data_IF_750692074789
#
_entry.id   IF_750692074789
#
_cell.length_a   1.000
_cell.length_b   1.000
_cell.length_c   1.000
_cell.angle_alpha   90.00
_cell.angle_beta   90.00
_cell.angle_gamma   90.00
#
_symmetry.space_group_name_H-M   'P 1'
#
loop_
_entity.id
_entity.type
_entity.pdbx_description
1 polymer ?
#
# COMPACT_ATOMS: atom_id res chain seq x y z
N UNK A 1 -6.99 22.30 28.71
CA UNK A 1 -5.31 22.29 28.72
C UNK A 1 -5.21 21.23 27.80
N UNK A 2 -4.31 21.45 26.97
CA UNK A 2 -3.94 20.15 25.55
C UNK A 2 -3.22 18.70 25.89
N UNK A 3 -4.36 17.96 25.87
CA UNK A 3 -3.64 16.46 26.05
C UNK A 3 -2.92 15.94 25.30
N UNK A 4 -2.34 15.21 25.24
CA UNK A 4 -1.15 13.90 24.62
C UNK A 4 -1.80 13.04 24.57
N UNK A 5 -2.62 12.36 23.28
CA UNK A 5 -3.32 11.19 24.03
C UNK A 5 -2.41 9.70 23.52
N UNK A 6 -1.64 10.00 21.66
CA UNK A 6 -0.99 8.96 21.28
C UNK A 6 0.14 9.92 21.09
N UNK A 7 2.04 9.38 20.67
CA UNK A 7 2.82 9.88 19.88
C UNK A 7 3.14 8.93 19.31
N UNK A 8 3.86 9.34 18.12
CA UNK A 8 4.45 7.79 17.16
C UNK A 8 6.02 9.03 16.43
N UNK A 9 6.82 8.10 16.54
CA UNK A 9 8.47 9.06 15.47
C UNK A 9 8.21 8.30 14.29
N UNK A 10 8.97 8.75 13.70
CA UNK A 10 9.71 8.50 12.24
C UNK A 10 10.67 8.14 11.63
N UNK A 11 11.29 8.23 13.05
CA UNK A 11 12.70 7.71 13.57
C UNK A 11 13.60 6.63 12.43
N UNK A 12 12.74 5.85 11.46
CA UNK A 12 13.76 4.72 10.60
C UNK A 12 13.64 5.65 9.38
N UNK A 13 13.55 6.70 9.13
CA UNK A 13 13.80 7.62 8.15
C UNK A 13 14.70 8.26 8.20
N UNK A 14 14.92 8.84 7.36
CA UNK A 14 16.30 9.77 7.36
C UNK A 14 15.99 11.32 7.65
N UNK A 15 17.07 11.78 8.33
CA UNK A 15 16.60 13.01 9.33
C UNK A 15 15.62 14.04 8.48
N UNK A 16 16.12 14.66 6.94
CA UNK A 16 14.69 14.91 6.20
C UNK A 16 13.65 14.57 6.02
N UNK A 17 13.30 13.00 6.77
CA UNK A 17 12.05 12.71 6.38
C UNK A 17 11.76 12.23 8.06
N UNK A 18 12.09 12.61 8.76
CA UNK A 18 11.77 12.16 10.03
C UNK A 18 10.93 13.72 11.04
N UNK A 19 9.79 12.67 11.55
CA UNK A 19 8.80 13.51 12.20
C UNK A 19 8.13 12.83 13.42
N UNK A 20 7.17 13.41 14.03
CA UNK A 20 6.34 13.01 15.62
C UNK A 20 5.16 13.62 14.70
N UNK A 21 4.99 12.15 14.76
CA UNK A 21 3.06 12.35 14.64
C UNK A 21 2.38 12.48 16.14
N UNK A 22 1.61 13.47 16.64
CA UNK A 22 1.18 13.30 18.10
C UNK A 22 -0.28 13.72 17.48
N UNK A 23 -1.43 12.33 18.43
CA UNK A 23 -2.48 13.30 18.50
C UNK A 23 -3.11 13.11 20.22
N UNK A 24 -3.48 14.99 19.52
CA UNK A 24 -3.98 15.76 20.62
C UNK A 24 -5.08 15.96 21.28
N UNK A 25 -5.82 16.00 22.33
CA UNK A 25 -7.58 16.32 22.01
C UNK A 25 -7.14 17.41 23.32
N UNK A 26 -8.43 18.68 23.05
CA UNK A 26 -8.47 19.52 23.70
C UNK A 26 -10.00 19.92 24.02
N UNK A 27 -10.61 20.55 25.07
CA UNK A 27 -11.97 20.36 25.01
C UNK A 27 -12.59 19.50 24.16
N UNK A 28 -12.39 18.21 24.35
CA UNK A 28 -13.17 16.98 23.65
C UNK A 28 -12.89 16.94 22.35
N UNK A 29 -12.28 17.77 21.24
CA UNK A 29 -12.04 17.79 19.62
C UNK A 29 -10.62 16.93 19.83
N UNK A 30 -10.47 16.50 18.63
CA UNK A 30 -9.17 15.97 18.52
C UNK A 30 -8.49 16.60 17.39
N UNK A 31 -7.14 16.14 17.10
CA UNK A 31 -6.51 16.94 16.37
C UNK A 31 -4.93 15.98 16.18
N UNK A 32 -4.17 15.93 14.97
CA UNK A 32 -3.35 15.25 14.78
C UNK A 32 -1.89 16.28 14.36
N UNK A 33 -1.18 16.41 15.23
CA UNK A 33 -0.01 17.44 15.19
C UNK A 33 1.20 17.01 14.48
N UNK A 34 1.80 16.38 13.30
CA UNK A 34 3.07 16.60 12.39
C UNK A 34 3.85 17.75 13.17
N UNK A 35 5.14 17.21 13.42
CA UNK A 35 6.24 17.97 14.17
C UNK A 35 7.53 17.63 13.67
N UNK A 36 8.38 18.37 12.71
CA UNK A 36 9.46 17.73 12.03
C UNK A 36 10.13 17.26 13.41
N UNK A 37 11.14 16.46 13.35
CA UNK A 37 12.07 15.73 14.61
C UNK A 37 13.92 16.37 14.60
N UNK A 38 13.84 17.40 13.53
CA UNK A 38 15.41 17.70 13.53
C UNK A 38 14.88 18.81 12.40
N UNK A 39 16.18 19.92 12.50
CA UNK A 39 16.24 21.12 11.57
C UNK A 39 15.31 20.62 10.11
N UNK A 40 16.37 19.55 8.77
CA UNK A 40 16.19 18.71 8.37
C UNK A 40 14.79 18.46 7.92
N UNK A 41 14.61 18.38 8.38
CA UNK A 41 12.51 17.73 8.15
C UNK A 41 11.69 18.98 8.38
N UNK A 42 12.28 20.22 8.49
CA UNK A 42 11.07 21.27 8.48
C UNK A 42 10.19 21.88 7.36
N UNK A 43 11.23 21.44 5.91
CA UNK A 43 10.66 21.64 4.38
C UNK A 43 9.67 20.43 4.02
N UNK A 44 10.26 19.01 4.41
CA UNK A 44 9.24 18.40 4.47
C UNK A 44 7.77 18.65 5.48
N UNK A 45 7.64 18.58 6.64
CA UNK A 45 6.57 18.74 7.54
C UNK A 45 5.69 20.09 6.82
N UNK A 46 6.38 21.09 6.36
CA UNK A 46 5.62 22.22 5.96
C UNK A 46 5.41 22.18 4.35
N UNK A 47 5.88 21.37 3.23
CA UNK A 47 5.10 20.86 2.16
C UNK A 47 3.43 20.40 2.37
N UNK A 48 2.90 19.68 3.66
CA UNK A 48 2.01 19.35 3.91
C UNK A 48 1.16 20.01 3.55
N UNK A 49 0.93 21.18 3.79
CA UNK A 49 -0.07 22.09 4.24
C UNK A 49 -0.09 22.75 2.54
N UNK A 50 1.25 22.62 1.69
CA UNK A 50 0.64 22.75 0.14
C UNK A 50 0.35 21.55 -0.60
N UNK A 51 0.48 20.23 -0.34
CA UNK A 51 -0.18 18.91 -0.57
C UNK A 51 -1.75 19.16 -1.10
N UNK A 52 -2.31 19.15 0.41
CA UNK A 52 -3.19 19.48 1.05
C UNK A 52 -3.92 20.20 -0.01
N UNK A 53 -3.68 21.77 -0.57
CA UNK A 53 -4.00 22.70 -1.56
C UNK A 53 -3.91 22.28 -2.56
N UNK A 54 -2.94 21.09 -2.89
CA UNK A 54 -2.85 20.90 -4.55
C UNK A 54 -3.75 19.50 -4.79
N UNK A 55 -3.68 18.79 -3.72
CA UNK A 55 -4.63 17.78 -3.97
C UNK A 55 -6.12 18.11 -3.70
N UNK A 56 -6.61 19.04 -3.05
CA UNK A 56 -7.95 19.39 -3.22
C UNK A 56 -8.27 19.97 -5.09
N UNK A 57 -7.48 20.24 -5.49
CA UNK A 57 -7.53 20.82 -6.89
C UNK A 57 -7.65 19.18 -7.65
N UNK A 58 -6.44 18.38 -7.54
CA UNK A 58 -6.85 16.85 -8.47
C UNK A 58 -8.08 16.54 -8.26
N UNK A 59 -8.41 16.16 -6.50
CA UNK A 59 -9.85 15.51 -6.24
C UNK A 59 -11.17 16.02 -6.96
N UNK A 60 -11.06 17.66 -7.52
CA UNK A 60 -12.22 18.21 -7.55
C UNK A 60 -13.51 17.67 -8.31
N UNK A 61 -12.83 16.50 -9.07
CA UNK A 61 -13.86 15.48 -9.71
C UNK A 61 -13.92 14.14 -9.55
N UNK A 62 -13.83 13.84 -8.19
CA UNK A 62 -13.31 13.25 -7.38
C UNK A 62 -14.40 13.05 -5.94
N UNK A 63 -14.78 11.55 -6.06
CA UNK A 63 -15.17 11.78 -4.59
C UNK A 63 -14.49 11.64 -3.19
N UNK A 64 -13.82 11.96 -3.43
CA UNK A 64 -12.45 11.73 -2.23
C UNK A 64 -12.06 13.59 -1.94
N UNK A 65 -11.74 13.88 -0.32
CA UNK A 65 -11.33 15.08 -0.17
C UNK A 65 -10.40 14.89 1.00
N UNK A 66 -9.29 16.00 1.13
CA UNK A 66 -8.20 16.01 2.25
C UNK A 66 -8.76 16.49 3.42
N UNK A 67 -8.51 15.89 4.92
CA UNK A 67 -8.58 16.16 6.03
C UNK A 67 -8.05 17.31 5.83
N UNK A 68 -8.47 18.44 6.39
CA UNK A 68 -8.08 20.09 6.88
C UNK A 68 -6.40 19.52 6.89
N UNK A 69 -5.87 21.24 6.43
CA UNK A 69 -4.39 21.04 7.58
C UNK A 69 -4.11 22.63 7.62
N UNK A 70 -3.12 22.85 8.36
CA UNK A 70 -3.08 24.30 8.84
C UNK A 70 -1.76 24.49 9.41
N UNK A 71 -0.70 25.21 8.96
CA UNK A 71 0.69 25.32 9.52
C UNK A 71 0.75 25.86 10.92
N UNK A 72 1.59 25.58 11.47
CA UNK A 72 1.53 26.20 12.98
C UNK A 72 2.56 26.23 13.29
N UNK A 73 2.97 27.26 12.99
CA UNK A 73 4.65 27.02 13.39
C UNK A 73 5.58 26.22 12.32
N UNK A 74 6.69 25.63 13.08
CA UNK A 74 7.40 24.27 12.40
C UNK A 74 6.70 23.15 11.69
N UNK A 75 5.56 22.86 12.58
CA UNK A 75 4.75 21.91 12.66
C UNK A 75 3.51 22.00 11.93
N UNK A 76 2.72 20.89 11.28
CA UNK A 76 1.23 20.75 10.92
C UNK A 76 0.31 20.20 11.71
N UNK A 77 -1.12 21.02 11.60
CA UNK A 77 -1.99 20.67 12.74
C UNK A 77 -3.23 19.73 11.32
N UNK A 78 -3.55 18.60 11.63
CA UNK A 78 -4.34 17.84 10.52
C UNK A 78 -6.10 17.73 11.60
N UNK A 79 -6.77 17.10 10.98
CA UNK A 79 -8.16 17.34 11.41
C UNK A 79 -8.03 16.10 11.88
N UNK A 80 -8.63 15.43 12.89
CA UNK A 80 -8.82 13.91 13.24
C UNK A 80 -10.25 13.99 12.64
N UNK A 81 -10.19 12.72 11.74
CA UNK A 81 -11.36 12.18 11.16
C UNK A 81 -11.48 11.06 11.92
N UNK A 82 -12.82 10.79 12.38
CA UNK A 82 -13.21 9.08 13.11
C UNK A 82 -14.47 8.80 11.96
N UNK A 83 -13.79 7.52 11.96
CA UNK A 83 -14.68 6.88 11.38
C UNK A 83 -14.10 5.09 10.87
N UNK A 84 -14.48 4.62 9.88
CA UNK A 84 -14.30 2.78 9.48
C UNK A 84 -13.38 3.47 8.38
N UNK A 85 -11.79 3.02 8.55
CA UNK A 85 -11.24 3.34 7.24
C UNK A 85 -11.42 1.99 5.83
N UNK A 86 -11.50 2.00 5.03
CA UNK A 86 -11.29 1.16 3.66
C UNK A 86 -10.36 0.01 4.38
N UNK A 87 -9.55 0.26 4.58
CA UNK A 87 -8.99 -1.29 4.88
C UNK A 87 -9.52 -2.11 6.42
N UNK A 88 -10.37 -1.38 7.21
CA UNK A 88 -11.02 -1.77 8.24
C UNK A 88 -12.52 -2.45 7.51
N UNK A 89 -13.00 -2.02 6.91
CA UNK A 89 -14.26 -2.49 6.10
C UNK A 89 -13.60 -3.87 4.95
N UNK A 90 -12.98 -3.28 4.46
CA UNK A 90 -12.49 -4.77 3.22
C UNK A 90 -11.87 -5.95 4.67
N UNK A 91 -11.19 -6.13 5.83
CA UNK A 91 -11.43 -6.76 6.54
C UNK A 91 -12.55 -7.52 7.18
N UNK A 92 -13.50 -6.61 7.46
CA UNK A 92 -14.96 -6.81 7.87
C UNK A 92 -15.10 -8.07 7.22
N UNK A 93 -15.18 -7.64 5.72
CA UNK A 93 -16.21 -8.23 4.52
C UNK A 93 -15.30 -9.95 4.33
N UNK A 94 -14.08 -9.64 4.18
CA UNK A 94 -12.99 -11.29 4.62
C UNK A 94 -13.27 -11.69 5.73
N UNK A 95 -13.78 -11.38 6.74
CA UNK A 95 -13.85 -12.12 7.63
C UNK A 95 -15.73 -12.88 7.88
N UNK A 96 -15.94 -11.97 7.24
CA UNK A 96 -17.36 -12.59 7.37
C UNK A 96 -17.70 -13.49 6.06
N UNK A 97 -16.72 -13.91 5.27
CA UNK A 97 -16.35 -14.82 4.23
C UNK A 97 -17.25 -13.97 2.91
N UNK A 98 -17.21 -12.48 2.82
CA UNK A 98 -17.79 -11.66 1.76
C UNK A 98 -16.50 -11.50 0.91
N UNK A 99 -15.85 -12.17 0.17
CA UNK A 99 -14.77 -11.72 -0.66
C UNK A 99 -15.54 -11.08 -1.85
N UNK A 100 -16.15 -11.60 -2.63
CA UNK A 100 -17.01 -11.00 -3.68
C UNK A 100 -17.19 -9.63 -3.71
N UNK A 101 -17.96 -9.27 -2.34
CA UNK A 101 -18.10 -7.69 -2.01
C UNK A 101 -16.97 -7.04 -1.58
N UNK A 102 -16.24 -7.63 -1.06
CA UNK A 102 -14.62 -7.33 -0.40
C UNK A 102 -13.70 -6.83 -1.79
N UNK A 103 -13.82 -7.22 -3.03
CA UNK A 103 -12.75 -7.70 -4.08
C UNK A 103 -13.69 -6.33 -5.08
N UNK A 104 -14.94 -5.91 -4.96
CA UNK A 104 -16.13 -4.76 -5.67
C UNK A 104 -15.67 -3.45 -4.93
N UNK A 105 -15.42 -3.52 -3.60
CA UNK A 105 -14.73 -2.74 -2.97
C UNK A 105 -13.61 -1.57 -3.03
N UNK A 106 -12.73 -3.03 -2.91
CA UNK A 106 -11.53 -2.59 -3.75
C UNK A 106 -11.58 -2.14 -4.72
N UNK A 107 -11.95 -2.58 -6.28
CA UNK A 107 -12.09 -2.38 -7.47
C UNK A 107 -12.83 -0.88 -7.25
N UNK A 108 -13.58 -0.55 -6.74
CA UNK A 108 -14.11 0.88 -7.11
C UNK A 108 -13.72 1.43 -6.54
N UNK A 109 -12.58 1.27 -5.95
CA UNK A 109 -11.66 2.62 -5.21
C UNK A 109 -10.47 2.78 -5.86
N UNK A 110 -10.11 1.21 -6.22
CA UNK A 110 -9.06 1.42 -7.49
C UNK A 110 -9.07 2.35 -8.96
N UNK A 111 -10.68 2.18 -9.25
CA UNK A 111 -11.25 2.90 -10.13
C UNK A 111 -11.35 4.32 -10.40
N UNK A 112 -11.37 4.88 -9.09
CA UNK A 112 -11.59 6.40 -8.72
C UNK A 112 -10.30 6.93 -8.69
N UNK A 113 -9.17 6.25 -7.96
CA UNK A 113 -7.74 6.21 -8.28
C UNK A 113 -6.92 6.32 -9.64
N UNK A 114 -7.70 5.11 -10.59
CA UNK A 114 -7.04 5.70 -11.89
C UNK A 114 -7.69 6.70 -12.72
N UNK A 115 -8.65 7.15 -12.04
CA UNK A 115 -9.59 8.58 -13.08
C UNK A 115 -8.56 9.58 -12.67
N UNK A 116 -8.92 9.77 -11.32
CA UNK A 116 -7.85 10.81 -10.82
C UNK A 116 -6.18 10.88 -11.21
N UNK A 117 -5.28 9.80 -11.63
CA UNK A 117 -4.44 10.39 -11.66
C UNK A 117 -4.13 9.67 -13.34
N UNK A 118 -4.64 10.30 -14.17
CA UNK A 118 -4.57 10.03 -15.31
C UNK A 118 -4.96 11.80 -16.38
N UNK A 119 -4.62 11.90 -16.99
CA UNK A 119 -4.50 12.82 -17.76
C UNK A 119 -3.44 13.16 -19.06
N UNK A 120 -2.31 13.42 -18.54
CA UNK A 120 -0.78 13.85 -19.05
C UNK A 120 0.10 12.54 -19.38
N UNK A 121 0.46 12.83 -20.25
CA UNK A 121 1.61 11.50 -20.25
C UNK A 121 2.73 11.34 -19.56
N UNK A 122 2.73 10.46 -18.97
CA UNK A 122 4.17 9.91 -17.93
C UNK A 122 5.11 10.46 -18.43
N UNK A 123 5.97 11.37 -18.46
CA UNK A 123 7.34 11.36 -19.07
C UNK A 123 8.41 11.62 -17.75
N UNK A 124 9.09 10.78 -17.80
CA UNK A 124 10.76 10.47 -17.15
C UNK A 124 11.27 11.91 -16.62
N UNK A 125 11.52 12.30 -15.56
CA UNK A 125 12.55 13.31 -15.21
C UNK A 125 13.22 12.97 -14.65
N UNK A 126 14.04 13.82 -14.30
CA UNK A 126 15.44 13.72 -13.03
C UNK A 126 14.93 13.86 -11.51
N UNK A 127 13.44 14.15 -11.15
CA UNK A 127 13.29 14.49 -9.93
C UNK A 127 12.89 13.03 -9.58
N UNK A 128 11.85 12.60 -10.44
CA UNK A 128 11.40 11.18 -10.92
C UNK A 128 12.11 10.07 -10.22
N UNK A 129 13.63 10.18 -11.75
CA UNK A 129 14.84 8.81 -11.19
C UNK A 129 15.19 8.97 -9.48
N UNK A 130 15.42 10.31 -9.12
CA UNK A 130 15.85 10.26 -7.79
C UNK A 130 14.87 10.04 -7.03
N UNK A 131 13.64 9.42 -7.07
CA UNK A 131 13.08 9.18 -5.68
C UNK A 131 12.78 7.76 -5.97
N UNK A 132 12.33 7.19 -7.46
CA UNK A 132 11.63 5.61 -7.88
C UNK A 132 12.94 5.10 -8.76
N UNK A 133 14.16 5.95 -8.57
CA UNK A 133 15.49 5.04 -9.16
C UNK A 133 14.78 5.20 -10.97
N UNK A 134 16.07 4.26 -11.25
CA UNK A 134 15.90 3.98 -13.19
C UNK A 134 14.93 2.81 -13.36
N UNK A 135 14.28 3.34 -14.19
CA UNK A 135 12.87 2.35 -14.42
C UNK A 135 12.75 2.79 -16.41
N UNK A 136 12.49 1.24 -17.12
CA UNK A 136 12.34 0.76 -18.29
C UNK A 136 10.96 0.37 -18.56
N UNK A 137 10.21 1.12 -19.08
CA UNK A 137 8.66 1.17 -19.26
C UNK A 137 8.25 1.33 -20.82
N UNK A 138 7.46 -0.17 -21.22
CA UNK A 138 7.48 -0.67 -22.91
C UNK A 138 6.39 -0.30 -23.17
N UNK A 139 5.42 0.43 -22.64
CA UNK A 139 4.01 1.28 -22.59
C UNK A 139 4.17 2.40 -21.97
N UNK A 140 3.65 3.09 -23.09
CA UNK A 140 3.08 4.84 -22.37
C UNK A 140 2.04 4.87 -21.59
N UNK A 141 2.15 5.39 -20.32
CA UNK A 141 1.53 5.67 -18.99
C UNK A 141 1.11 7.09 -18.77
N UNK A 142 -0.11 7.12 -18.00
CA UNK A 142 -0.68 8.50 -17.81
C UNK A 142 -0.19 8.96 -15.92
N UNK A 143 -0.26 10.23 -16.06
CA UNK A 143 -0.39 10.83 -14.59
C UNK A 143 -1.40 11.98 -14.17
N UNK A 144 -1.24 12.24 -12.89
CA UNK A 144 -1.73 13.63 -13.01
C UNK A 144 -0.38 14.27 -12.55
N UNK A 145 -0.84 15.79 -13.04
CA UNK A 145 -0.38 17.11 -12.47
C UNK A 145 0.64 16.61 -10.80
N UNK A 146 -0.23 16.68 -10.22
CA UNK A 146 0.17 16.48 -8.41
C UNK A 146 -0.19 14.92 -8.22
N UNK A 147 0.84 13.70 -7.72
CA UNK A 147 0.48 12.69 -7.16
C UNK A 147 0.52 12.00 -5.63
N UNK A 148 -0.17 11.90 -4.95
CA UNK A 148 -0.56 11.23 -3.79
C UNK A 148 -0.29 9.60 -3.84
N UNK A 149 0.98 9.00 -3.61
CA UNK A 149 1.65 7.26 -3.63
C UNK A 149 1.13 6.69 -2.37
N UNK A 150 0.53 7.80 -1.02
CA UNK A 150 0.18 6.83 -0.11
C UNK A 150 -1.17 6.99 0.12
N UNK A 151 -1.73 6.89 -0.92
CA UNK A 151 -3.65 6.08 -1.45
C UNK A 151 -3.87 4.77 -0.46
N UNK A 152 -2.72 4.62 0.46
CA UNK A 152 -3.12 2.60 0.66
C UNK A 152 -4.88 2.62 1.74
N UNK A 153 -5.29 2.12 1.43
CA UNK A 153 -6.64 1.70 2.19
C UNK A 153 -6.69 2.25 3.65
N UNK A 154 -5.51 2.25 4.52
CA UNK A 154 -5.48 2.50 5.71
C UNK A 154 -5.89 3.84 6.05
N UNK A 155 -5.12 4.87 4.51
CA UNK A 155 -5.34 6.31 4.98
C UNK A 155 -6.68 6.90 4.40
N UNK A 156 -7.41 6.38 3.83
CA UNK A 156 -8.70 6.08 3.46
C UNK A 156 -10.05 6.28 4.77
N UNK A 157 -10.52 7.17 4.96
CA UNK A 157 -11.59 7.00 6.18
C UNK A 157 -12.98 7.28 5.17
N UNK A 158 -13.24 6.17 5.74
CA UNK A 158 -15.37 6.22 4.78
C UNK A 158 -16.20 6.93 5.58
N UNK A 159 -15.82 8.09 5.47
CA UNK A 159 -17.05 9.02 5.65
C UNK A 159 -17.72 9.99 4.38
N UNK A 160 -18.76 10.97 4.61
CA UNK A 160 -19.28 11.13 3.57
C UNK A 160 -19.42 12.16 3.59
N UNK A 161 -18.75 13.11 2.56
CA UNK A 161 -17.34 12.41 1.50
C UNK A 161 -16.66 11.85 2.57
N UNK A 162 -15.68 10.45 1.39
CA UNK A 162 -14.68 10.22 2.26
C UNK A 162 -13.58 10.72 2.40
N UNK A 163 -12.49 10.48 3.23
CA UNK A 163 -11.60 11.24 3.80
C UNK A 163 -10.56 10.78 3.43
N UNK A 164 -9.37 11.53 2.67
CA UNK A 164 -7.95 11.23 2.64
C UNK A 164 -7.10 11.37 3.71
N UNK A 165 -6.61 10.88 4.66
CA UNK A 165 -5.68 11.21 6.14
C UNK A 165 -4.23 11.81 5.89
N UNK A 166 -3.44 10.84 4.97
CA UNK A 166 -2.34 10.82 5.00
C UNK A 166 -1.37 11.40 3.43
N UNK A 167 -0.96 12.35 3.15
CA UNK A 167 -0.36 12.42 1.90
C UNK A 167 0.98 13.41 1.55
N UNK A 168 1.61 12.64 2.60
CA UNK A 168 2.70 13.12 3.17
C UNK A 168 3.73 12.84 1.90
N UNK A 169 3.20 11.93 1.08
CA UNK A 169 3.92 11.40 -0.13
C UNK A 169 3.22 11.90 -1.23
N UNK A 170 2.88 13.18 -1.56
CA UNK A 170 2.89 13.57 -2.67
C UNK A 170 3.71 14.30 -3.62
N UNK A 171 3.60 14.29 -4.81
CA UNK A 171 4.96 14.73 -5.84
C UNK A 171 4.21 15.47 -6.83
N UNK A 172 4.82 16.39 -7.01
CA UNK A 172 4.64 17.39 -8.44
C UNK A 172 5.27 17.34 -9.71
N UNK A 173 5.80 15.98 -9.63
CA UNK A 173 6.98 15.79 -10.64
C UNK A 173 5.65 14.40 -11.26
N UNK A 174 5.87 13.77 -12.99
CA UNK A 174 4.83 12.84 -13.65
C UNK A 174 5.18 11.46 -12.39
N UNK A 175 4.26 11.28 -11.52
CA UNK A 175 4.30 9.43 -11.52
C UNK A 175 3.08 8.80 -12.16
N UNK A 176 3.62 7.52 -12.30
CA UNK A 176 2.39 7.13 -13.43
C UNK A 176 1.47 6.09 -12.47
N UNK A 177 0.41 6.90 -12.83
CA UNK A 177 -1.13 6.43 -11.81
C UNK A 177 -1.21 4.73 -11.47
N UNK A 178 -0.85 3.92 -12.61
CA UNK A 178 -0.84 2.53 -12.57
C UNK A 178 0.19 2.19 -11.13
N UNK A 179 1.19 2.99 -10.94
CA UNK A 179 2.07 2.70 -9.65
C UNK A 179 1.18 2.98 -8.77
N UNK A 180 0.14 4.05 -8.53
CA UNK A 180 -0.70 4.28 -6.93
C UNK A 180 -1.03 2.98 -7.10
N UNK A 181 -1.72 2.43 -8.02
CA UNK A 181 -2.69 1.17 -8.11
C UNK A 181 -2.39 0.16 -7.89
N UNK A 182 -0.82 -0.08 -8.14
CA UNK A 182 0.08 -1.29 -7.53
C UNK A 182 0.36 -1.14 -5.90
N UNK A 183 0.59 -0.06 -5.95
CA UNK A 183 0.60 0.39 -4.31
C UNK A 183 0.08 0.16 -3.28
N UNK A 184 -1.65 0.51 -3.31
CA UNK A 184 -3.03 0.03 -3.01
C UNK A 184 -2.70 -1.54 -3.04
N UNK A 185 -3.06 -2.23 -4.41
CA UNK A 185 -3.03 -3.45 -4.05
C UNK A 185 -2.17 -4.30 -3.26
N UNK A 186 -0.73 -3.43 -3.48
CA UNK A 186 0.22 -4.67 -2.76
C UNK A 186 0.24 -4.38 -1.02
N UNK A 187 0.22 -3.20 -0.97
CA UNK A 187 0.21 -2.87 0.44
C UNK A 187 -0.81 -3.30 1.22
N UNK A 188 -2.90 -3.43 0.54
CA UNK A 188 -3.57 -4.37 1.12
C UNK A 188 -3.17 -5.68 1.34
N UNK A 189 -2.43 -6.37 0.26
CA UNK A 189 -2.88 -7.74 0.14
C UNK A 189 -1.38 -8.35 0.85
N UNK A 190 -0.40 -7.97 0.83
CA UNK A 190 0.87 -9.07 1.53
C UNK A 190 0.93 -8.15 3.16
N UNK A 191 0.23 -6.99 3.20
CA UNK A 191 0.80 -6.74 5.02
C UNK A 191 -0.09 -7.70 5.96
N UNK A 192 -1.23 -8.46 5.85
CA UNK A 192 -1.76 -9.57 6.35
C UNK A 192 -1.74 -11.17 5.70
N UNK A 193 -1.31 -12.27 5.62
CA UNK A 193 -2.10 -13.37 5.18
C UNK A 193 -3.39 -13.72 4.82
N UNK A 194 -4.27 -12.89 5.95
CA UNK A 194 -5.82 -13.38 5.50
C UNK A 194 -6.70 -12.44 4.44
N UNK A 195 -5.56 -12.09 4.33
CA UNK A 195 -5.91 -10.59 2.43
C UNK A 195 -5.32 -11.61 1.38
N UNK A 196 -4.67 -13.18 1.10
CA UNK A 196 -3.84 -13.53 0.50
C UNK A 196 -5.05 -14.02 -0.69
N UNK A 197 -6.28 -14.77 -0.14
CA UNK A 197 -7.80 -14.79 -0.13
C UNK A 197 -8.15 -14.13 -1.76
N UNK A 198 -7.80 -13.17 -2.14
CA UNK A 198 -7.88 -12.30 -3.20
C UNK A 198 -6.95 -12.30 -4.43
N UNK A 199 -7.35 -12.30 -5.59
CA UNK A 199 -6.85 -13.13 -6.27
C UNK A 199 -6.06 -11.46 -7.22
N UNK A 200 -4.73 -10.97 -6.40
CA UNK A 200 -4.11 -10.28 -7.20
C UNK A 200 -3.96 -9.99 -8.36
N UNK A 201 -3.46 -10.98 -8.60
CA UNK A 201 -3.29 -11.19 -10.36
C UNK A 201 -4.12 -11.09 -11.43
N UNK A 202 -5.93 -11.17 -10.71
CA UNK A 202 -7.03 -11.10 -11.55
C UNK A 202 -7.24 -9.52 -11.43
N UNK A 203 -7.09 -8.71 -10.27
CA UNK A 203 -6.99 -6.87 -9.89
C UNK A 203 -5.78 -6.85 -10.97
N UNK A 204 -4.70 -6.65 -10.89
CA UNK A 204 -3.65 -6.30 -11.63
C UNK A 204 -3.80 -6.45 -13.10
N UNK A 205 -4.49 -7.27 -13.73
CA UNK A 205 -4.89 -7.41 -15.41
C UNK A 205 -6.17 -6.78 -15.40
N UNK A 206 -7.13 -6.83 -14.26
CA UNK A 206 -8.29 -5.76 -15.04
C UNK A 206 -7.74 -4.38 -15.09
N UNK A 207 -6.78 -3.68 -14.24
CA UNK A 207 -6.25 -2.49 -14.40
C UNK A 207 -5.56 -2.41 -14.94
N UNK A 208 -4.79 -3.43 -16.30
CA UNK A 208 -3.78 -3.82 -17.28
C UNK A 208 -2.35 -3.34 -16.49
N UNK A 209 -2.49 -3.37 -15.52
CA UNK A 209 -0.90 -3.65 -14.71
C UNK A 209 -0.52 -5.27 -15.41
N UNK A 210 0.79 -5.37 -16.35
CA UNK A 210 1.15 -6.30 -16.42
C UNK A 210 2.30 -6.72 -15.76
N UNK A 211 2.78 -7.87 -15.50
CA UNK A 211 3.69 -8.67 -14.65
C UNK A 211 4.79 -8.24 -15.12
N UNK A 212 5.37 -7.32 -16.21
CA UNK A 212 6.52 -6.75 -16.31
C UNK A 212 6.04 -5.20 -15.63
N UNK A 213 4.94 -4.68 -15.85
CA UNK A 213 4.97 -3.63 -15.18
C UNK A 213 5.34 -3.92 -13.37
N UNK A 214 4.40 -4.68 -12.53
CA UNK A 214 4.97 -5.09 -11.46
C UNK A 214 6.30 -5.22 -11.28
N UNK A 215 7.21 -5.72 -12.05
CA UNK A 215 8.41 -5.67 -11.85
C UNK A 215 9.50 -4.49 -11.63
N UNK A 216 8.97 -3.52 -12.53
CA UNK A 216 9.64 -2.43 -12.12
C UNK A 216 8.57 -1.35 -11.20
N UNK A 217 7.62 -1.86 -11.05
CA UNK A 217 6.85 -1.11 -9.70
C UNK A 217 7.71 -1.49 -8.40
N UNK A 218 8.14 -2.83 -8.58
CA UNK A 218 8.88 -3.39 -7.22
C UNK A 218 10.47 -2.32 -6.96
N UNK A 219 10.77 -2.69 -8.52
CA UNK A 219 11.91 -1.21 -8.49
C UNK A 219 11.75 -0.29 -7.76
N UNK A 220 10.55 0.31 -8.63
CA UNK A 220 10.36 1.80 -8.12
C UNK A 220 10.34 2.13 -6.09
N UNK A 221 9.33 1.08 -5.48
CA UNK A 221 9.35 0.79 -4.54
C UNK A 221 10.43 0.71 -3.64
N UNK A 222 11.65 -0.53 -4.61
CA UNK A 222 12.39 -0.66 -3.27
C UNK A 222 13.83 0.60 -3.68
N UNK A 223 13.32 1.40 -4.14
CA UNK A 223 14.21 2.91 -4.84
C UNK A 223 13.52 3.75 -3.68
N UNK A 224 12.42 3.96 -3.79
CA UNK A 224 11.47 4.57 -2.60
C UNK A 224 12.36 4.45 -1.25
N UNK A 225 12.26 3.10 -1.11
CA UNK A 225 12.54 2.53 0.68
C UNK A 225 13.55 3.07 0.84
N UNK A 226 14.93 3.12 -0.32
CA UNK A 226 15.61 3.74 0.08
C UNK A 226 16.42 5.10 0.00
N UNK A 227 15.25 5.86 -1.01
CA UNK A 227 14.97 7.37 -1.01
C UNK A 227 14.54 8.09 0.35
N UNK A 228 13.77 7.29 1.24
CA UNK A 228 13.58 7.48 2.96
C UNK A 228 14.43 7.58 3.69
N UNK A 229 15.24 6.33 3.79
CA UNK A 229 16.06 5.93 4.18
C UNK A 229 17.29 6.91 4.12
N UNK A 230 17.60 6.79 2.93
CA UNK A 230 18.93 7.75 2.61
C UNK A 230 19.95 7.70 3.47
N UNK A 231 20.09 5.95 3.39
CA UNK A 231 21.31 5.26 3.84
C UNK A 231 21.23 5.81 5.54
N UNK A 232 20.13 6.19 6.31
CA UNK A 232 19.74 5.68 7.53
C UNK A 232 19.86 3.99 7.75
N UNK A 233 20.02 3.42 8.87
CA UNK A 233 19.84 1.89 8.81
C UNK A 233 18.82 2.19 9.97
N UNK A 234 17.75 1.48 9.54
CA UNK A 234 16.42 1.61 10.35
C UNK A 234 16.99 0.42 11.54
N UNK A 235 16.04 0.79 12.96
CA UNK A 235 16.81 0.26 14.43
C UNK A 235 16.94 -1.06 14.00
N UNK A 236 15.66 -1.63 13.38
CA UNK A 236 15.70 -3.08 13.02
C UNK A 236 16.71 -3.70 12.38
N UNK A 237 17.15 -3.20 11.83
CA UNK A 237 18.70 -2.98 10.77
C UNK A 237 19.91 -3.23 11.38
N UNK A 238 19.79 -2.06 12.25
CA UNK A 238 20.79 -2.19 13.55
C UNK A 238 21.30 -3.29 14.33
N UNK A 239 20.20 -3.49 15.02
CA UNK A 239 19.70 -5.25 15.63
C UNK A 239 20.68 -6.46 14.89
N UNK A 240 20.34 -6.42 13.39
CA UNK A 240 21.22 -7.03 12.38
C UNK A 240 22.66 -7.25 11.96
N UNK A 241 22.96 -5.52 12.27
CA UNK A 241 24.90 -4.87 12.37
C UNK A 241 25.19 -5.49 13.83
N UNK A 242 24.54 -5.51 14.54
CA UNK A 242 25.41 -5.74 16.08
C UNK A 242 25.40 -7.34 16.30
N UNK A 243 24.17 -7.71 16.08
CA UNK A 243 24.29 -9.33 16.44
C UNK A 243 24.10 -10.08 15.14
N UNK A 244 25.34 -11.08 14.94
CA UNK A 244 25.22 -11.53 13.54
C UNK A 244 24.76 -12.89 13.43
N UNK A 245 23.78 -13.43 14.73
CA UNK A 245 22.92 -14.15 14.83
C UNK A 245 21.58 -14.20 14.50
N UNK A 246 21.32 -12.75 13.98
CA UNK A 246 20.49 -12.18 13.54
C UNK A 246 20.67 -12.01 11.95
N UNK A 247 21.23 -11.92 11.35
CA UNK A 247 21.25 -11.91 9.88
C UNK A 247 21.07 -13.56 9.10
N UNK A 248 21.01 -14.12 10.23
CA UNK A 248 20.68 -15.97 9.89
C UNK A 248 19.10 -16.13 9.82
N UNK A 249 18.64 -15.25 10.90
CA UNK A 249 16.99 -14.99 10.71
C UNK A 249 16.53 -14.20 9.74
N UNK A 250 17.01 -13.21 9.23
CA UNK A 250 16.41 -12.65 7.72
C UNK A 250 17.04 -13.34 6.91
N UNK A 251 17.75 -13.80 6.62
CA UNK A 251 18.29 -14.99 5.54
C UNK A 251 17.71 -16.26 4.99
N UNK A 252 17.30 -17.12 6.36
CA UNK A 252 16.13 -17.78 6.75
C UNK A 252 14.80 -17.56 6.54
N UNK A 253 14.76 -16.42 6.47
CA UNK A 253 13.18 -16.00 6.74
C UNK A 253 13.03 -15.58 4.99
N UNK A 254 13.55 -14.93 4.55
CA UNK A 254 14.19 -14.93 3.09
C UNK A 254 13.78 -16.05 1.77
N UNK A 255 14.66 -17.27 2.60
CA UNK A 255 14.77 -18.59 1.77
C UNK A 255 13.50 -19.38 2.32
N UNK A 256 12.71 -19.39 3.83
CA UNK A 256 11.64 -19.58 4.10
C UNK A 256 10.67 -18.84 3.49
N UNK A 257 10.38 -18.11 2.50
CA UNK A 257 9.62 -17.46 1.88
C UNK A 257 9.88 -17.49 0.26
N UNK A 258 10.86 -17.99 0.39
CA UNK A 258 11.34 -18.65 -1.42
C UNK A 258 10.79 -19.66 -1.67
N UNK A 259 10.89 -20.83 -0.69
CA UNK A 259 10.70 -21.77 -0.37
C UNK A 259 9.33 -22.15 -0.32
N UNK A 260 8.73 -21.25 0.64
CA UNK A 260 6.69 -21.15 0.12
C UNK A 260 6.44 -20.91 -0.68
N UNK A 261 6.96 -20.24 -1.52
CA UNK A 261 6.79 -20.10 -3.08
C UNK A 261 6.78 -20.93 -3.95
N UNK A 262 8.01 -21.55 -3.90
CA UNK A 262 7.84 -22.50 -4.55
C UNK A 262 7.07 -23.69 -4.80
N UNK A 263 6.75 -24.34 -2.90
CA UNK A 263 5.72 -25.23 -2.25
C UNK A 263 4.50 -24.61 -2.93
N UNK A 264 4.03 -23.43 -2.94
CA UNK A 264 2.50 -23.14 -3.11
C UNK A 264 2.85 -23.29 -4.79
N UNK A 265 3.62 -23.23 -5.74
CA UNK A 265 3.19 -23.59 -7.28
C UNK A 265 3.37 -25.46 -7.38
N UNK A 266 4.24 -25.80 -6.76
CA UNK A 266 3.91 -27.24 -6.13
C UNK A 266 2.41 -27.88 -6.58
N UNK A 267 2.59 -27.36 -5.55
CA UNK A 267 1.10 -27.59 -4.70
C UNK A 267 -0.06 -27.08 -5.82
N UNK A 268 0.12 -26.06 -6.65
CA UNK A 268 -0.74 -25.67 -7.63
C UNK A 268 -0.86 -26.16 -9.09
N UNK A 269 0.91 -27.15 -9.09
CA UNK A 269 0.53 -27.93 -10.31
C UNK A 269 -0.07 -29.67 -9.78
N UNK A 270 0.17 -29.75 -8.32
CA UNK A 270 -0.19 -30.98 -8.12
C UNK A 270 -1.94 -31.20 -8.11
N UNK A 271 -2.33 -29.91 -7.69
CA UNK A 271 -3.82 -29.42 -7.44
C UNK A 271 -4.42 -29.80 -8.81
N UNK A 272 -4.12 -29.18 -9.63
CA UNK A 272 -4.28 -29.29 -10.87
C UNK A 272 -3.93 -30.44 -11.77
N UNK A 273 -2.85 -31.34 -11.31
CA UNK A 273 -2.96 -32.75 -11.94
C UNK A 273 -3.98 -33.98 -11.11
N UNK A 274 -4.32 -33.41 -9.86
CA UNK A 274 -5.35 -34.25 -9.16
C UNK A 274 -6.73 -34.10 -10.19
N UNK A 275 -6.96 -32.51 -10.31
CA UNK A 275 -8.34 -32.83 -10.65
C UNK A 275 -8.35 -33.03 -12.11
N UNK A 276 -7.31 -32.79 -13.05
CA UNK A 276 -7.30 -34.02 -14.23
C UNK A 276 -7.48 -35.43 -14.17
N UNK A 277 -6.52 -36.02 -13.12
CA UNK A 277 -7.19 -37.01 -12.67
C UNK A 277 -8.08 -37.71 -12.26
N UNK A 278 -9.10 -36.60 -11.63
CA UNK A 278 -10.29 -36.84 -11.01
C UNK A 278 -11.31 -36.99 -12.47
N UNK A 279 -10.85 -36.46 -13.73
CA UNK A 279 -11.88 -36.60 -14.63
C UNK A 279 -11.68 -37.55 -15.44
N UNK A 280 -10.60 -38.19 -15.28
CA UNK A 280 -10.44 -39.36 -16.03
C UNK A 280 -12.03 -40.79 -15.38
N UNK A 281 -12.13 -41.63 -16.71
CA UNK A 281 -13.08 -42.62 -16.78
C UNK A 281 -12.58 -43.54 -15.82
N UNK A 282 -11.46 -44.29 -15.59
CA UNK A 282 -10.65 -44.73 -14.52
C UNK A 282 -10.86 -44.29 -13.03
N UNK A 283 -10.75 -43.09 -12.91
CA UNK A 283 -10.99 -42.17 -11.68
C UNK A 283 -12.69 -42.55 -11.66
N UNK A 284 -13.33 -42.01 -12.00
CA UNK A 284 -14.65 -42.19 -12.15
C UNK A 284 -15.25 -43.74 -11.24
N UNK A 285 -15.14 -44.74 -12.10
CA UNK A 285 -15.09 -46.23 -11.90
C UNK A 285 -14.27 -46.65 -10.88
N UNK A 286 -13.69 -46.29 -10.17
CA UNK A 286 -12.66 -46.19 -8.89
C UNK A 286 -13.92 -45.90 -7.76
N UNK A 287 -14.57 -44.64 -7.97
CA UNK A 287 -15.02 -43.69 -6.69
C UNK A 287 -16.22 -44.21 -6.57
N UNK A 288 -16.73 -45.05 -7.68
CA UNK A 288 -18.08 -45.91 -7.96
C UNK A 288 -17.83 -47.15 -7.15
N UNK A 289 -17.06 -48.05 -7.52
CA UNK A 289 -16.69 -49.33 -6.86
C UNK A 289 -16.13 -49.05 -4.92
N UNK A 290 -15.44 -47.81 -4.82
CA UNK A 290 -14.91 -47.96 -3.31
C UNK A 290 -16.80 -47.54 -2.68
N UNK A 291 -17.18 -46.60 -3.13
CA UNK A 291 -19.23 -46.48 -2.51
C UNK A 291 -19.27 -47.94 -2.29
N UNK A 292 -19.63 -49.00 -3.18
CA UNK A 292 -20.27 -49.95 -3.43
C UNK A 292 -19.35 -51.11 -2.14
N UNK A 293 -18.44 -50.74 -1.93
CA UNK A 293 -17.52 -51.71 -0.83
C UNK A 293 -17.28 -51.11 0.72
N UNK A 294 -17.97 -49.74 0.65
CA UNK A 294 -17.79 -49.14 2.00
C UNK A 294 -19.49 -49.19 2.44
N UNK A 295 -20.70 -49.70 1.64
CA UNK A 295 -21.71 -49.40 2.01
C UNK A 295 -21.68 -51.10 2.64
N UNK A 296 -20.95 -52.03 2.50
CA UNK A 296 -21.39 -53.38 2.41
C UNK A 296 -20.76 -53.08 4.11
#
# INVERSE_FOLDING_TARGET
>A
MEKLIYSKYSNERSPRFSLRTDILEQDGVRSVRKTPAGKEGEEHVASLAKWGEALEKVFKDSPFVCNKCALEGKSVVLEYVSGETLEERLDSLLKQGEKEEAEKLLTGYLTEIEKIYKGTVFEKTEAFTKVFGETVFFREMECADVTDIDMVCQNLVLTNPPVVLDYEWTFDFPVPGKFVLYRVIHYYIHSNPMREVIDEEEIYRKFGITPCMCRQFEKMESSFQKYITDGHIPMRDMFTAMSPGAMWIQEKYAQLQAENRELKDEIKKKNHLIREMKNTKIWKMYRKYRKVVERK
#
